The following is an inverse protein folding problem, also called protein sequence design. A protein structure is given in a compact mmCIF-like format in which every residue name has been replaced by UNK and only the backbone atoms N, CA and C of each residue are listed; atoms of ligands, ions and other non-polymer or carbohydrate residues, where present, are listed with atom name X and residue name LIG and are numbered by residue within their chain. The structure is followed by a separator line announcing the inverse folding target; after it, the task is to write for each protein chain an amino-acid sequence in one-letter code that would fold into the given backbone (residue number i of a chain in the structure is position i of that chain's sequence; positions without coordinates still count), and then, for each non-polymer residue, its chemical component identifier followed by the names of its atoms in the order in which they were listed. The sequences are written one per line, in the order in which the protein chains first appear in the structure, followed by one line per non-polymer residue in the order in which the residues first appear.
data_IF_142907319694
#
_entry.id   IF_142907319694
#
_cell.length_a   1.000
_cell.length_b   1.000
_cell.length_c   1.000
_cell.angle_alpha   90.00
_cell.angle_beta   90.00
_cell.angle_gamma   90.00
#
_symmetry.space_group_name_H-M   'P 1'
#
loop_
_entity.id
_entity.type
_entity.pdbx_description
1 polymer ?
#
# COMPACT_ATOMS: atom_id res chain seq x y z
N UNK A 1 -5.17 1.11 56.75
CA UNK A 1 -5.75 2.48 56.06
C UNK A 1 -4.44 2.92 55.58
N UNK A 2 -4.37 3.31 54.52
CA UNK A 2 -3.24 3.81 54.01
C UNK A 2 -3.62 4.37 52.61
N UNK A 3 -3.84 5.62 52.35
CA UNK A 3 -3.91 6.96 51.25
C UNK A 3 -3.44 6.38 50.05
N UNK A 4 -3.62 6.76 48.77
CA UNK A 4 -2.67 6.71 47.58
C UNK A 4 -2.50 8.24 47.25
N UNK A 5 -1.48 8.39 47.33
CA UNK A 5 -0.35 9.27 46.83
C UNK A 5 -0.68 9.73 45.38
N UNK A 6 -0.88 10.99 45.50
CA UNK A 6 -1.11 11.66 43.48
C UNK A 6 0.43 12.30 43.75
N UNK A 7 0.80 11.86 42.37
CA UNK A 7 1.99 12.34 41.66
C UNK A 7 1.63 13.48 40.41
N UNK A 8 1.35 14.43 40.83
CA UNK A 8 1.39 15.73 40.44
C UNK A 8 2.97 16.31 38.93
N UNK A 9 2.91 15.97 37.95
CA UNK A 9 3.81 16.35 36.99
C UNK A 9 3.36 17.89 37.02
N UNK A 10 4.71 18.50 37.20
CA UNK A 10 4.57 20.03 36.80
C UNK A 10 5.11 20.13 35.04
N UNK A 11 4.00 20.81 34.40
CA UNK A 11 3.92 21.31 33.29
C UNK A 11 5.11 22.56 33.27
N UNK A 12 6.22 22.71 32.49
CA UNK A 12 6.96 23.82 32.37
C UNK A 12 6.76 24.51 31.28
N UNK A 13 5.99 25.49 31.64
CA UNK A 13 5.83 26.70 30.47
C UNK A 13 6.90 27.41 29.73
N UNK A 14 6.86 27.27 28.25
CA UNK A 14 7.40 28.01 27.50
C UNK A 14 6.90 29.21 26.57
N UNK A 15 7.17 30.51 27.06
CA UNK A 15 6.32 31.26 26.35
C UNK A 15 7.00 31.56 24.81
N UNK A 16 5.79 31.84 24.03
CA UNK A 16 6.77 32.09 22.52
C UNK A 16 7.02 33.96 22.68
N UNK A 17 7.92 33.96 21.99
CA UNK A 17 8.33 35.30 21.65
C UNK A 17 7.87 35.98 20.50
N UNK A 18 7.04 37.12 20.25
CA UNK A 18 6.75 37.74 18.60
C UNK A 18 7.95 38.59 18.71
N UNK A 19 8.22 38.17 17.60
CA UNK A 19 8.94 39.28 16.23
C UNK A 19 8.45 39.83 15.35
N UNK A 20 7.79 41.13 15.54
CA UNK A 20 6.78 42.07 14.50
C UNK A 20 7.93 42.77 13.42
N UNK A 21 7.74 42.15 12.06
CA UNK A 21 8.41 43.27 11.45
C UNK A 21 7.91 43.47 10.18
N UNK A 22 7.35 44.74 10.58
CA UNK A 22 6.78 46.03 9.73
C UNK A 22 7.68 46.57 8.31
N UNK A 23 6.79 45.49 7.17
CA UNK A 23 7.52 46.73 6.06
C UNK A 23 6.62 47.27 4.83
N UNK A 24 6.51 48.31 5.15
CA UNK A 24 5.90 49.12 3.92
C UNK A 24 5.66 48.71 2.58
N UNK A 25 4.20 48.80 2.60
CA UNK A 25 3.87 48.15 1.06
C UNK A 25 4.28 49.88 0.29
N UNK A 26 4.80 49.77 -0.92
CA UNK A 26 5.08 50.48 -2.34
C UNK A 26 3.85 49.77 -3.42
N UNK A 27 3.34 50.91 -3.70
CA UNK A 27 2.37 50.61 -5.29
C UNK A 27 2.76 51.11 -5.85
N UNK A 28 3.27 50.31 -7.02
CA UNK A 28 3.84 50.49 -8.18
C UNK A 28 2.37 50.23 -9.51
N UNK A 29 2.29 50.77 -10.51
CA UNK A 29 1.17 51.08 -11.52
C UNK A 29 1.49 50.00 -12.70
N UNK A 30 0.54 49.78 -13.30
CA UNK A 30 1.02 48.50 -14.77
C UNK A 30 1.27 49.13 -15.74
N UNK A 31 2.19 48.60 -16.21
CA UNK A 31 2.73 48.54 -17.81
C UNK A 31 3.53 47.87 -18.37
N UNK A 32 3.29 46.51 -18.45
CA UNK A 32 4.71 46.08 -19.34
C UNK A 32 3.82 44.25 -19.84
N UNK A 33 3.97 43.59 -20.99
CA UNK A 33 4.15 42.30 -21.05
C UNK A 33 5.06 41.97 -20.82
N UNK A 34 4.79 41.11 -20.11
CA UNK A 34 5.51 39.71 -19.77
C UNK A 34 5.77 38.78 -21.11
N UNK A 35 7.00 38.87 -21.48
CA UNK A 35 7.08 37.78 -22.80
C UNK A 35 7.04 36.15 -21.73
N UNK A 36 6.36 35.87 -21.99
CA UNK A 36 6.95 34.40 -21.26
C UNK A 36 7.48 33.76 -22.43
N UNK A 37 8.87 33.70 -21.83
CA UNK A 37 9.83 32.85 -22.30
C UNK A 37 9.53 31.60 -21.44
N UNK A 38 9.20 30.19 -21.98
CA UNK A 38 9.23 28.97 -21.29
C UNK A 38 10.36 28.51 -22.02
N UNK A 39 11.46 28.71 -20.76
CA UNK A 39 12.63 27.86 -20.44
C UNK A 39 12.04 26.49 -20.29
N UNK A 40 12.14 25.78 -21.75
CA UNK A 40 12.38 24.41 -21.69
C UNK A 40 13.24 23.91 -20.91
N UNK A 41 12.82 23.23 -19.69
CA UNK A 41 13.84 22.19 -19.19
C UNK A 41 13.77 21.37 -19.62
N UNK A 42 15.39 21.55 -20.16
CA UNK A 42 16.01 20.64 -20.41
C UNK A 42 16.68 18.92 -19.72
N UNK A 43 16.01 19.13 -19.32
CA UNK A 43 16.34 18.18 -17.65
C UNK A 43 15.33 16.76 -17.89
N UNK A 44 14.61 16.18 -19.23
CA UNK A 44 13.81 15.51 -19.49
C UNK A 44 14.82 14.27 -19.09
N UNK A 45 14.80 13.73 -18.18
CA UNK A 45 15.02 12.20 -18.02
C UNK A 45 15.08 11.55 -19.24
N UNK A 46 15.59 10.54 -19.83
CA UNK A 46 15.71 9.80 -21.40
C UNK A 46 14.67 8.89 -20.78
N UNK A 47 13.57 8.85 -21.35
CA UNK A 47 12.91 7.24 -21.14
C UNK A 47 13.78 5.79 -21.04
N UNK A 48 13.22 5.50 -19.77
CA UNK A 48 13.68 3.85 -19.05
C UNK A 48 13.02 3.23 -19.89
N UNK A 49 13.94 2.78 -21.10
CA UNK A 49 13.95 1.68 -22.04
C UNK A 49 14.04 0.49 -21.76
N UNK A 50 13.58 -0.83 -21.21
CA UNK A 50 13.89 -2.17 -20.74
C UNK A 50 14.32 -3.17 -21.98
N UNK A 51 14.18 -2.58 -23.43
CA UNK A 51 14.02 -3.42 -24.57
C UNK A 51 16.03 -3.93 -24.63
N UNK A 52 15.63 -5.03 -25.07
CA UNK A 52 16.86 -6.06 -25.53
C UNK A 52 18.10 -4.39 -26.70
N UNK A 53 19.37 -4.26 -26.52
CA UNK A 53 20.26 -4.89 -25.19
C UNK A 53 20.32 -3.87 -24.25
N UNK A 54 19.62 -3.13 -23.59
CA UNK A 54 19.59 -2.47 -22.58
C UNK A 54 19.28 -2.87 -21.38
N UNK A 55 18.23 -3.87 -21.55
CA UNK A 55 17.84 -4.99 -20.78
C UNK A 55 19.04 -5.43 -19.92
N UNK A 56 20.02 -6.30 -20.77
CA UNK A 56 20.92 -7.29 -20.61
C UNK A 56 21.81 -6.14 -19.82
N UNK A 57 22.08 -5.38 -20.03
CA UNK A 57 23.21 -4.05 -19.41
C UNK A 57 22.49 -3.63 -18.06
N UNK A 58 21.31 -3.41 -17.81
CA UNK A 58 21.19 -3.08 -16.36
C UNK A 58 21.18 -4.52 -15.76
N UNK A 59 20.80 -5.21 -15.93
CA UNK A 59 20.68 -6.77 -15.37
C UNK A 59 22.85 -7.33 -14.75
N UNK A 60 23.19 -6.73 -15.54
CA UNK A 60 24.87 -6.81 -15.62
C UNK A 60 25.67 -5.71 -14.87
N UNK A 61 25.40 -4.48 -15.79
CA UNK A 61 26.25 -3.43 -15.18
C UNK A 61 25.31 -2.41 -13.60
N UNK A 62 23.88 -3.07 -13.76
CA UNK A 62 23.28 -1.67 -12.93
C UNK A 62 22.90 -0.61 -13.73
N UNK A 63 22.00 -0.02 -12.91
CA UNK A 63 21.37 1.41 -13.53
C UNK A 63 22.20 2.31 -13.30
N UNK A 64 22.17 2.88 -14.57
CA UNK A 64 22.76 4.23 -14.58
C UNK A 64 22.30 5.15 -13.59
N UNK A 65 23.20 6.34 -13.22
CA UNK A 65 23.11 7.09 -12.46
C UNK A 65 22.01 8.00 -12.55
N UNK A 66 20.97 8.06 -13.91
CA UNK A 66 19.97 9.48 -13.89
C UNK A 66 19.09 8.48 -14.82
N UNK A 67 18.32 7.40 -14.78
CA UNK A 67 16.95 6.76 -15.41
C UNK A 67 15.76 6.87 -14.98
N UNK A 68 15.02 7.26 -15.63
CA UNK A 68 12.90 7.06 -16.15
C UNK A 68 12.71 8.24 -14.33
N UNK A 69 11.22 8.38 -14.41
CA UNK A 69 10.76 8.97 -13.66
C UNK A 69 10.23 7.50 -12.89
N UNK A 70 10.53 7.94 -11.23
CA UNK A 70 10.21 6.93 -10.22
C UNK A 70 9.01 7.02 -10.22
N UNK A 71 7.91 5.89 -10.07
CA UNK A 71 6.97 5.67 -9.85
C UNK A 71 6.44 5.68 -8.00
N UNK A 72 7.74 4.42 -7.82
CA UNK A 72 8.03 4.63 -5.81
C UNK A 72 8.96 4.17 -5.94
N UNK A 73 9.57 3.84 -4.12
CA UNK A 73 10.52 3.11 -3.73
C UNK A 73 10.14 2.41 -2.09
N UNK A 74 10.58 1.45 -2.15
CA UNK A 74 10.58 0.86 -0.91
C UNK A 74 11.71 -0.31 -0.55
N UNK A 75 11.12 -1.13 0.28
CA UNK A 75 12.31 -1.90 1.32
C UNK A 75 12.63 -2.99 0.31
N UNK A 76 11.56 -3.22 -1.02
CA UNK A 76 12.11 -4.27 -1.99
C UNK A 76 12.66 -3.76 -2.79
N UNK A 77 12.89 -2.67 -3.37
CA UNK A 77 13.60 -2.09 -4.73
C UNK A 77 12.99 -0.57 -4.67
N UNK A 78 12.94 -0.29 -6.02
CA UNK A 78 12.89 1.10 -7.02
C UNK A 78 11.98 1.05 -7.86
N UNK A 79 10.66 1.22 -8.23
CA UNK A 79 9.98 0.73 -9.02
C UNK A 79 9.79 2.27 -10.06
N UNK A 80 10.26 1.82 -11.55
CA UNK A 80 10.00 3.18 -12.28
C UNK A 80 9.32 2.87 -13.62
N UNK A 81 8.53 3.99 -14.27
CA UNK A 81 8.08 3.81 -15.77
C UNK A 81 8.82 3.87 -16.20
N UNK A 82 8.50 2.74 -17.34
CA UNK A 82 9.82 2.42 -18.27
C UNK A 82 9.29 2.03 -19.95
N UNK A 83 9.92 1.79 -20.77
CA UNK A 83 9.10 1.50 -22.20
C UNK A 83 9.62 0.27 -22.47
N UNK A 84 9.01 -1.14 -22.94
CA UNK A 84 8.55 -2.48 -23.21
C UNK A 84 8.14 -2.71 -24.54
N UNK A 85 8.62 -2.98 -25.61
CA UNK A 85 8.29 -3.66 -27.04
C UNK A 85 7.51 -2.55 -27.28
N UNK A 86 7.69 -0.68 -27.25
CA UNK A 86 7.21 0.18 -27.89
C UNK A 86 5.63 0.52 -26.36
N UNK A 87 5.48 -0.09 -25.86
CA UNK A 87 4.05 0.08 -24.46
C UNK A 87 5.21 0.81 -23.48
N UNK A 88 4.33 1.56 -22.69
CA UNK A 88 4.75 1.99 -21.39
C UNK A 88 3.97 0.87 -20.08
N UNK A 89 5.01 0.96 -19.21
CA UNK A 89 5.52 -0.77 -18.33
C UNK A 89 5.95 -0.37 -17.02
N UNK A 90 5.33 -0.48 -15.59
CA UNK A 90 6.54 -0.48 -14.43
C UNK A 90 7.25 -1.23 -14.34
N UNK A 91 8.68 -1.04 -13.93
CA UNK A 91 9.83 -1.97 -14.08
C UNK A 91 10.25 -1.62 -12.68
N UNK A 92 10.21 -2.80 -11.32
CA UNK A 92 10.51 -3.00 -10.24
C UNK A 92 12.31 -3.44 -10.65
N UNK A 93 12.80 -2.85 -10.09
CA UNK A 93 14.33 -3.19 -9.71
C UNK A 93 14.54 -3.43 -8.70
N UNK A 94 15.67 -4.33 -8.52
CA UNK A 94 16.15 -4.89 -6.87
C UNK A 94 17.48 -5.39 -7.28
N UNK A 95 18.04 -5.17 -5.58
CA UNK A 95 19.49 -5.93 -5.77
C UNK A 95 19.26 -7.09 -5.96
N UNK A 96 20.31 -8.08 -6.56
CA UNK A 96 19.80 -9.80 -6.42
C UNK A 96 20.25 -9.95 -5.05
N UNK A 97 21.12 -10.05 -4.85
CA UNK A 97 21.79 -10.42 -3.35
C UNK A 97 20.96 -10.46 -2.27
N UNK A 98 20.29 -9.20 -1.98
CA UNK A 98 19.26 -8.45 -1.17
C UNK A 98 17.67 -9.61 -1.34
N UNK A 99 17.25 -9.30 -2.38
CA UNK A 99 16.10 -9.84 -3.02
C UNK A 99 15.76 -11.52 -3.39
N UNK A 100 16.53 -12.18 -3.18
CA UNK A 100 16.21 -13.83 -3.66
C UNK A 100 14.70 -14.11 -2.85
N UNK A 101 14.45 -14.21 -1.70
CA UNK A 101 13.60 -14.40 -1.19
C UNK A 101 11.88 -13.94 -1.74
N UNK A 102 12.30 -12.46 -2.15
CA UNK A 102 11.12 -11.52 -2.59
C UNK A 102 10.79 -12.00 -4.06
N UNK A 103 11.88 -12.47 -5.26
CA UNK A 103 11.89 -12.34 -6.18
C UNK A 103 10.88 -14.26 -6.53
N UNK A 104 11.60 -15.26 -5.11
CA UNK A 104 10.88 -16.42 -5.33
C UNK A 104 9.05 -16.08 -4.97
N UNK A 105 8.98 -15.34 -4.01
CA UNK A 105 7.42 -15.04 -3.58
C UNK A 105 6.82 -14.27 -4.98
N UNK A 106 7.38 -13.35 -5.26
CA UNK A 106 6.84 -12.67 -7.26
C UNK A 106 6.88 -13.65 -8.01
N UNK A 107 7.77 -14.42 -8.30
CA UNK A 107 7.71 -15.70 -8.82
C UNK A 107 5.83 -16.55 -8.51
N UNK A 108 5.32 -17.08 -7.28
CA UNK A 108 4.15 -17.33 -7.18
C UNK A 108 3.30 -16.53 -7.79
N UNK A 109 3.51 -15.24 -7.82
CA UNK A 109 2.09 -14.51 -8.37
C UNK A 109 2.38 -14.22 -9.85
N UNK A 110 3.25 -14.69 -10.22
CA UNK A 110 3.77 -14.25 -11.65
C UNK A 110 2.65 -15.15 -12.53
N UNK A 111 2.17 -16.38 -12.34
CA UNK A 111 1.15 -16.94 -12.80
C UNK A 111 -0.14 -16.47 -12.75
N UNK A 112 -0.57 -15.54 -12.13
CA UNK A 112 -2.32 -15.06 -11.68
C UNK A 112 -2.54 -14.59 -12.43
N UNK A 113 -3.82 -14.28 -13.46
CA UNK A 113 -4.26 -13.48 -14.28
C UNK A 113 -5.65 -13.24 -14.14
N UNK A 114 -5.86 -11.92 -13.16
CA UNK A 114 -6.77 -11.43 -12.63
C UNK A 114 -7.01 -10.27 -12.89
N UNK A 115 -8.02 -9.65 -13.37
CA UNK A 115 -8.48 -8.39 -13.60
C UNK A 115 -7.81 -7.10 -12.56
N UNK A 116 -8.43 -7.65 -10.97
CA UNK A 116 -7.78 -6.88 -9.84
C UNK A 116 -6.28 -7.33 -9.11
N UNK A 117 -5.73 -7.99 -10.05
CA UNK A 117 -4.67 -8.12 -9.78
C UNK A 117 -3.45 -7.67 -11.03
N UNK A 118 -2.30 -7.07 -10.75
CA UNK A 118 -1.53 -6.57 -11.29
C UNK A 118 -0.41 -7.39 -12.22
N UNK A 119 -1.01 -7.23 -13.70
CA UNK A 119 -0.52 -8.07 -14.14
C UNK A 119 1.04 -8.17 -14.53
N UNK A 120 2.14 -9.14 -13.83
CA UNK A 120 3.30 -9.15 -14.17
C UNK A 120 3.36 -9.74 -15.55
N UNK A 121 4.78 -9.45 -16.58
CA UNK A 121 4.53 -9.59 -17.76
C UNK A 121 6.11 -10.45 -17.70
N UNK A 122 7.11 -9.80 -16.86
CA UNK A 122 8.11 -10.60 -17.02
C UNK A 122 8.82 -10.35 -15.83
N UNK A 123 9.67 -11.77 -15.26
CA UNK A 123 10.67 -11.52 -14.49
C UNK A 123 12.30 -12.02 -14.79
N UNK A 124 13.17 -11.42 -14.29
CA UNK A 124 14.62 -11.66 -14.77
C UNK A 124 15.39 -11.39 -13.41
N UNK A 125 16.42 -12.35 -13.36
CA UNK A 125 17.03 -12.40 -12.21
C UNK A 125 18.69 -12.15 -12.94
N UNK A 126 19.65 -11.14 -12.88
CA UNK A 126 20.86 -10.51 -13.26
C UNK A 126 21.70 -10.74 -12.13
N UNK A 127 23.13 -11.12 -12.53
CA UNK A 127 24.08 -10.66 -11.50
C UNK A 127 24.16 -9.83 -10.31
N UNK A 128 23.54 -8.33 -10.24
CA UNK A 128 23.58 -7.55 -9.83
C UNK A 128 22.07 -7.02 -9.34
N UNK A 129 21.51 -6.61 -10.40
CA UNK A 129 19.97 -6.42 -10.29
C UNK A 129 19.51 -7.48 -10.83
N UNK A 130 17.84 -7.77 -10.38
CA UNK A 130 16.71 -8.48 -10.77
C UNK A 130 15.28 -7.09 -11.48
N UNK A 131 14.99 -7.54 -12.24
CA UNK A 131 13.79 -6.97 -12.90
C UNK A 131 12.48 -7.33 -12.77
N UNK A 132 11.69 -7.13 -12.49
CA UNK A 132 9.96 -7.40 -12.68
C UNK A 132 9.24 -6.35 -13.43
N UNK A 133 9.04 -6.76 -14.27
CA UNK A 133 8.11 -5.93 -15.37
C UNK A 133 6.81 -5.94 -15.26
N UNK A 134 6.05 -5.38 -15.35
CA UNK A 134 4.69 -5.64 -14.95
C UNK A 134 3.67 -4.47 -15.75
N UNK A 135 2.25 -4.21 -15.78
CA UNK A 135 1.66 -3.55 -16.50
C UNK A 135 1.71 -2.70 -15.63
N UNK A 136 1.65 -0.81 -16.38
CA UNK A 136 1.36 0.18 -15.97
C UNK A 136 0.01 0.71 -15.36
N UNK A 137 -0.08 0.84 -14.44
CA UNK A 137 -1.28 1.05 -13.35
C UNK A 137 -1.18 2.59 -13.16
N UNK A 138 -2.32 3.37 -12.36
CA UNK A 138 -2.24 4.25 -12.15
C UNK A 138 -1.61 5.11 -10.46
N UNK A 139 -2.14 5.37 -9.80
CA UNK A 139 -1.43 5.89 -8.47
C UNK A 139 -2.12 5.12 -7.44
N UNK A 140 -1.59 4.57 -5.87
CA UNK A 140 -2.50 4.08 -5.33
C UNK A 140 -3.17 4.33 -4.50
N UNK A 141 -4.18 3.36 -3.96
CA UNK A 141 -4.78 3.54 -2.70
C UNK A 141 -5.17 4.51 -1.84
N UNK A 142 -3.46 4.26 -0.93
CA UNK A 142 -2.96 5.30 -0.39
C UNK A 142 -3.07 7.05 -0.96
N UNK A 143 -2.50 7.18 -2.22
CA UNK A 143 -2.81 8.43 -2.87
C UNK A 143 -3.96 9.46 -2.74
N UNK A 144 -4.87 8.28 -3.12
CA UNK A 144 -6.68 8.52 -3.00
C UNK A 144 -7.01 8.85 -1.77
N UNK A 145 -6.57 8.36 -0.67
CA UNK A 145 -6.53 8.27 0.57
C UNK A 145 -6.76 9.68 1.10
N UNK A 146 -5.11 9.96 0.42
CA UNK A 146 -4.37 11.37 1.09
C UNK A 146 -5.33 12.85 0.82
N UNK A 147 -5.80 12.20 -0.47
CA UNK A 147 -6.06 13.53 -0.89
C UNK A 147 -7.88 13.93 -1.16
N UNK A 148 -9.22 13.11 -1.00
CA UNK A 148 -10.46 13.15 -1.35
C UNK A 148 -11.26 12.17 -0.54
N UNK A 149 -11.90 12.35 0.41
CA UNK A 149 -12.58 11.72 0.35
C UNK A 149 -13.55 10.24 -0.80
N UNK A 150 -13.74 8.95 -0.62
CA UNK A 150 -13.98 8.22 -1.11
C UNK A 150 -15.57 8.18 -1.21
N UNK A 151 -16.15 8.43 -2.57
CA UNK A 151 -17.54 8.05 -2.63
C UNK A 151 -18.22 6.74 -2.05
N UNK A 152 -19.23 6.51 -1.23
CA UNK A 152 -19.30 5.12 -1.11
C UNK A 152 -19.53 4.07 -1.83
N UNK A 153 -20.02 4.49 -2.94
CA UNK A 153 -20.01 3.58 -3.89
C UNK A 153 -18.32 3.14 -5.02
N UNK A 154 -18.01 3.73 -4.61
CA UNK A 154 -16.31 3.60 -4.82
C UNK A 154 -15.65 2.89 -3.41
N UNK A 155 -16.07 3.01 -2.51
CA UNK A 155 -15.12 2.46 -1.29
C UNK A 155 -15.64 0.63 -1.67
N UNK A 156 -17.20 0.48 -1.92
CA UNK A 156 -17.53 -0.97 -2.13
C UNK A 156 -17.01 -1.43 -3.25
N UNK A 157 -16.80 -0.67 -4.59
CA UNK A 157 -16.28 -1.00 -5.25
C UNK A 157 -14.84 -1.61 -5.42
N UNK A 158 -13.85 -1.07 -4.17
CA UNK A 158 -12.69 -1.31 -4.50
C UNK A 158 -12.32 -2.19 -3.45
N UNK A 159 -13.27 -2.24 -2.58
CA UNK A 159 -13.23 -3.69 -1.63
C UNK A 159 -13.86 -4.45 -2.46
N UNK A 160 -14.95 -4.59 -2.78
CA UNK A 160 -15.21 -5.57 -4.40
C UNK A 160 -14.12 -6.54 -4.94
N UNK A 161 -13.02 -5.42 -5.89
CA UNK A 161 -12.20 -6.12 -6.24
C UNK A 161 -11.13 -6.26 -5.59
N UNK A 162 -10.76 -5.49 -4.31
CA UNK A 162 -9.51 -6.37 -3.76
C UNK A 162 -9.38 -7.92 -3.38
N UNK A 163 -11.64 -8.18 -3.33
CA UNK A 163 -11.88 -9.90 -2.12
C UNK A 163 -11.84 -10.26 -3.11
N UNK A 164 -12.14 -10.03 -4.34
CA UNK A 164 -12.39 -10.64 -5.63
C UNK A 164 -11.00 -10.57 -6.06
N UNK A 165 -9.61 -10.75 -6.20
CA UNK A 165 -8.43 -10.56 -6.32
C UNK A 165 -7.81 -11.54 -5.52
N UNK A 166 -8.04 -11.35 -3.49
CA UNK A 166 -7.74 -12.24 -2.65
C UNK A 166 -8.40 -13.52 -2.68
N UNK A 167 -9.48 -13.83 -3.13
CA UNK A 167 -10.47 -14.74 -3.48
C UNK A 167 -9.43 -15.99 -4.88
N UNK A 168 -9.29 -15.18 -5.90
CA UNK A 168 -8.40 -15.74 -6.66
C UNK A 168 -7.04 -16.09 -5.86
N UNK A 169 -6.30 -15.48 -5.59
CA UNK A 169 -4.90 -15.91 -5.21
C UNK A 169 -5.04 -17.20 -3.85
N UNK A 170 -5.73 -17.06 -3.10
CA UNK A 170 -6.38 -17.71 -1.82
C UNK A 170 -6.71 -19.53 -3.14
N UNK A 171 -7.52 -19.36 -4.12
CA UNK A 171 -8.04 -20.54 -4.44
C UNK A 171 -6.76 -21.23 -5.37
N UNK A 172 -5.79 -20.54 -5.93
CA UNK A 172 -4.27 -20.28 -6.22
C UNK A 172 -3.09 -20.81 -5.36
N UNK A 173 -3.55 -21.49 -4.05
CA UNK A 173 -2.40 -21.24 -2.80
C UNK A 173 -1.80 -20.22 -2.22
N UNK A 174 -2.36 -19.24 -3.05
CA UNK A 174 -1.32 -17.91 -2.53
C UNK A 174 -2.22 -17.03 -1.93
N UNK A 175 -0.99 -16.96 -0.27
CA UNK A 175 -1.70 -15.88 0.42
C UNK A 175 -0.65 -14.78 0.14
N UNK A 176 -1.27 -13.10 -0.02
CA UNK A 176 -0.47 -12.13 -0.43
C UNK A 176 0.30 -11.49 1.01
N UNK A 177 0.05 -11.25 2.34
CA UNK A 177 0.55 -11.33 3.54
C UNK A 177 1.39 -10.05 3.39
N UNK A 178 0.71 -8.93 2.92
CA UNK A 178 0.77 -7.29 3.22
C UNK A 178 -0.33 -6.24 2.18
N UNK A 179 -1.13 -7.14 2.53
CA UNK A 179 -2.57 -6.49 1.92
C UNK A 179 -2.42 -4.75 2.76
N UNK A 180 -2.53 -3.31 1.96
CA UNK A 180 -2.65 -2.28 2.48
C UNK A 180 -2.83 -0.80 1.30
N UNK A 181 -3.05 -0.19 1.63
CA UNK A 181 -3.56 0.74 0.32
C UNK A 181 -2.34 1.22 -0.58
N UNK A 182 -1.32 1.13 0.14
CA UNK A 182 0.17 1.55 -1.09
C UNK A 182 -0.07 0.33 -2.17
N UNK A 183 -0.35 -1.15 -1.69
CA UNK A 183 0.16 -2.17 -2.61
C UNK A 183 -1.83 -2.58 -2.91
N UNK A 184 -2.52 -1.36 -3.37
CA UNK A 184 -3.42 -1.29 -4.02
C UNK A 184 -3.44 -0.33 -5.15
N UNK A 185 -3.25 -0.76 -6.35
CA UNK A 185 -2.95 0.65 -7.62
C UNK A 185 -4.45 0.50 -8.50
N UNK A 186 -4.97 1.82 -8.18
CA UNK A 186 -5.75 2.32 -9.20
C UNK A 186 -5.52 2.61 -10.53
N UNK A 187 -6.59 1.93 -11.43
CA UNK A 187 -5.96 1.62 -12.58
C UNK A 187 -6.59 2.78 -13.50
N UNK A 188 -6.57 3.11 -14.83
CA UNK A 188 -7.20 4.56 -15.38
C UNK A 188 -8.29 4.26 -15.21
N UNK A 189 -9.35 3.62 -15.43
CA UNK A 189 -10.73 3.07 -15.47
C UNK A 189 -11.39 3.38 -14.09
N UNK A 190 -10.35 3.17 -12.88
CA UNK A 190 -10.94 3.22 -11.38
C UNK A 190 -10.95 1.86 -11.20
N UNK A 191 -10.74 0.65 -11.33
CA UNK A 191 -10.55 -0.50 -11.02
C UNK A 191 -9.20 -0.99 -10.05
N UNK A 192 -9.71 -1.63 -9.04
CA UNK A 192 -8.45 -1.77 -7.90
C UNK A 192 -7.46 -2.73 -8.51
N UNK A 193 -6.42 -2.88 -8.71
CA UNK A 193 -5.90 -3.93 -8.58
C UNK A 193 -4.67 -4.30 -7.74
N UNK A 194 -4.35 -5.40 -6.77
CA UNK A 194 -3.34 -5.88 -6.24
C UNK A 194 -2.05 -6.07 -6.65
N UNK A 195 -1.04 -5.65 -5.95
CA UNK A 195 0.47 -5.61 -6.49
C UNK A 195 1.11 -5.99 -5.22
N UNK A 196 2.30 -6.34 -5.15
CA UNK A 196 3.72 -6.63 -4.25
C UNK A 196 3.35 -7.77 -3.82
N UNK A 197 3.74 -8.94 -4.67
CA UNK A 197 3.75 -10.55 -4.01
C UNK A 197 4.98 -10.44 -2.75
N UNK A 198 5.50 -9.63 -2.97
CA UNK A 198 7.00 -9.97 -2.24
C UNK A 198 7.17 -10.71 -1.18
N UNK A 199 6.14 -10.65 -0.20
CA UNK A 199 5.63 -10.84 0.90
C UNK A 199 4.75 -12.30 0.99
N UNK A 200 4.35 -13.01 -0.30
CA UNK A 200 3.42 -13.46 -0.24
C UNK A 200 4.08 -15.04 0.06
N UNK A 201 3.00 -15.86 0.61
CA UNK A 201 3.50 -17.43 0.56
C UNK A 201 2.61 -18.36 0.09
N UNK A 202 3.18 -19.89 0.23
CA UNK A 202 1.69 -20.72 -0.95
C UNK A 202 1.51 -21.65 0.92
N UNK A 203 0.09 -21.42 0.86
CA UNK A 203 -0.66 -22.91 1.58
C UNK A 203 0.24 -23.75 1.66
N UNK A 204 -0.09 -24.27 2.51
CA UNK A 204 0.80 -25.52 3.00
C UNK A 204 2.74 -26.22 2.75
N UNK A 205 2.92 -24.81 2.34
CA UNK A 205 4.28 -24.69 2.28
C UNK A 205 5.55 -23.91 3.57
N UNK A 206 6.12 -24.78 4.20
CA UNK A 206 7.11 -24.49 4.99
C UNK A 206 7.44 -22.67 5.18
N UNK A 207 7.34 -21.99 5.76
CA UNK A 207 7.80 -20.40 6.13
C UNK A 207 9.25 -20.26 5.65
N UNK A 208 10.28 -20.02 4.53
CA UNK A 208 11.61 -20.02 3.60
C UNK A 208 12.46 -19.09 4.78
N UNK A 209 11.64 -18.28 5.77
CA UNK A 209 12.36 -17.23 6.65
C UNK A 209 11.57 -17.25 7.83
N UNK A 210 12.61 -16.57 9.17
CA UNK A 210 12.07 -16.08 10.20
C UNK A 210 11.52 -15.06 10.06
N UNK A 211 12.10 -13.99 8.74
CA UNK A 211 11.82 -12.80 9.08
C UNK A 211 10.14 -11.96 8.82
N UNK A 212 10.13 -10.92 9.81
CA UNK A 212 8.55 -10.44 10.07
C UNK A 212 8.16 -10.17 8.67
N UNK A 213 6.96 -10.31 7.93
CA UNK A 213 6.74 -10.24 7.15
C UNK A 213 5.56 -8.89 6.91
N UNK A 214 5.56 -7.83 6.30
CA UNK A 214 3.94 -6.85 6.32
C UNK A 214 4.51 -5.51 6.66
N UNK A 215 3.62 -5.23 7.03
CA UNK A 215 3.55 -3.62 7.47
C UNK A 215 2.50 -3.19 8.82
N UNK A 216 3.39 -2.92 10.18
CA UNK A 216 2.51 -3.16 11.21
C UNK A 216 1.31 -1.79 10.97
N UNK A 217 0.65 -2.23 11.93
CA UNK A 217 -1.10 -1.85 11.24
C UNK A 217 -1.78 -2.53 10.99
N UNK A 218 -1.38 -3.04 9.32
CA UNK A 218 -2.36 -3.90 8.52
C UNK A 218 -1.73 -5.29 9.36
N UNK A 219 -0.96 -6.20 9.72
CA UNK A 219 -0.93 -7.56 9.69
C UNK A 219 -1.54 -7.92 10.64
N UNK A 220 -2.02 -9.42 10.45
CA UNK A 220 -2.74 -9.83 11.69
C UNK A 220 -1.81 -10.91 13.28
N UNK A 221 -3.18 -10.17 13.90
CA UNK A 221 -2.66 -10.51 15.26
C UNK A 221 -1.83 -12.51 15.55
N UNK A 222 -2.04 -13.09 14.72
CA UNK A 222 -1.52 -14.49 14.51
C UNK A 222 -0.06 -14.32 13.98
N UNK A 223 0.19 -13.65 12.81
CA UNK A 223 1.54 -13.34 12.24
C UNK A 223 2.36 -12.76 13.02
N UNK A 224 1.82 -11.49 13.59
CA UNK A 224 2.55 -11.04 14.67
C UNK A 224 3.37 -11.71 16.03
N UNK A 225 2.55 -13.05 16.31
CA UNK A 225 2.75 -13.95 17.36
C UNK A 225 3.66 -15.13 16.83
N UNK A 226 3.94 -14.91 15.10
CA UNK A 226 5.03 -15.68 14.60
C UNK A 226 3.84 -17.07 13.79
N UNK A 227 3.00 -16.59 13.50
CA UNK A 227 2.66 -18.04 13.15
C UNK A 227 2.50 -17.54 11.52
N UNK A 228 2.31 -18.62 10.53
CA UNK A 228 2.37 -18.26 9.28
C UNK A 228 1.20 -17.81 8.88
N UNK A 229 1.23 -16.75 7.89
CA UNK A 229 0.33 -15.89 6.96
C UNK A 229 -0.93 -17.23 6.57
N UNK A 230 -2.32 -16.78 6.60
CA UNK A 230 -3.15 -17.50 6.26
C UNK A 230 -4.29 -17.07 5.53
N UNK A 231 -5.03 -17.05 4.67
CA UNK A 231 -5.98 -16.69 3.73
C UNK A 231 -6.94 -15.45 4.77
N UNK A 232 -6.98 -16.35 6.11
CA UNK A 232 -7.66 -15.32 7.40
C UNK A 232 -7.13 -13.96 7.43
N UNK A 233 -5.63 -14.16 7.39
CA UNK A 233 -4.90 -12.98 7.41
C UNK A 233 -5.17 -11.58 6.27
N UNK A 234 -5.09 -12.52 5.24
CA UNK A 234 -5.25 -11.25 4.49
C UNK A 234 -6.35 -10.59 4.28
N UNK A 235 -7.81 -11.28 5.15
CA UNK A 235 -8.66 -11.38 5.22
C UNK A 235 -8.66 -10.02 6.10
N UNK A 236 -7.77 -9.95 7.02
CA UNK A 236 -7.71 -9.05 8.39
C UNK A 236 -7.08 -7.76 7.98
N UNK A 237 -6.28 -7.96 7.21
CA UNK A 237 -5.23 -6.97 7.02
C UNK A 237 -6.16 -6.55 5.65
N UNK A 238 -7.28 -6.88 4.99
CA UNK A 238 -8.34 -5.93 4.18
C UNK A 238 -9.35 -5.04 4.65
N UNK A 239 -9.41 -5.92 6.33
CA UNK A 239 -10.54 -5.20 6.74
C UNK A 239 -10.01 -4.04 7.69
N UNK A 240 -8.66 -4.12 7.87
CA UNK A 240 -8.09 -2.84 8.19
C UNK A 240 -8.06 -1.58 7.53
N UNK A 241 -7.89 -2.59 5.89
CA UNK A 241 -7.79 -1.33 5.04
C UNK A 241 -9.79 -0.54 4.16
N UNK A 242 -10.39 -1.53 4.67
CA UNK A 242 -11.61 -1.14 4.58
C UNK A 242 -11.99 -0.17 5.71
N UNK A 243 -11.80 -0.24 7.04
CA UNK A 243 -11.82 0.88 7.72
C UNK A 243 -11.05 1.93 7.55
N UNK A 244 -9.61 2.01 6.87
CA UNK A 244 -8.99 2.99 6.65
C UNK A 244 -9.77 4.24 5.20
N UNK A 245 -10.45 3.26 4.36
CA UNK A 245 -10.82 4.01 3.18
C UNK A 245 -12.27 4.87 3.46
N UNK A 246 -12.77 4.57 5.13
CA UNK A 246 -13.67 5.45 5.52
C UNK A 246 -13.16 6.26 6.74
N UNK A 247 -12.12 6.22 7.29
CA UNK A 247 -11.73 7.06 8.63
C UNK A 247 -10.90 8.02 7.87
N UNK A 248 -9.94 7.42 6.79
CA UNK A 248 -8.87 8.10 6.01
C UNK A 248 -8.05 8.53 7.28
N UNK A 249 -7.80 7.73 8.39
CA UNK A 249 -6.50 7.87 9.11
C UNK A 249 -5.98 6.52 9.14
N UNK A 250 -4.54 6.88 9.05
CA UNK A 250 -3.44 5.72 9.03
C UNK A 250 -3.65 5.03 10.34
N UNK A 251 -3.75 3.84 10.70
CA UNK A 251 -4.10 2.80 11.46
C UNK A 251 -2.82 3.10 12.94
N UNK A 252 -3.01 3.44 13.94
CA UNK A 252 -2.05 3.54 14.77
C UNK A 252 -1.12 5.00 14.63
N UNK A 253 -2.47 5.82 14.21
CA UNK A 253 -1.16 7.00 13.44
C UNK A 253 -0.29 7.75 14.77
N UNK A 254 0.85 7.42 14.80
CA UNK A 254 1.64 8.67 15.31
C UNK A 254 2.31 7.48 16.74
N UNK A 255 2.01 5.74 16.59
CA UNK A 255 2.72 5.16 17.38
C UNK A 255 4.09 4.84 16.72
N UNK A 256 5.16 4.14 17.73
CA UNK A 256 6.41 3.77 16.93
C UNK A 256 5.76 2.15 16.52
N UNK A 257 6.61 1.72 15.53
CA UNK A 257 6.15 0.41 15.25
C UNK A 257 5.93 -0.64 15.96
N UNK A 258 7.15 -0.87 17.41
CA UNK A 258 7.05 -1.67 18.09
C UNK A 258 5.77 -1.98 19.19
N UNK A 259 5.46 -0.88 19.28
CA UNK A 259 3.98 -0.20 20.31
C UNK A 259 2.59 -0.71 19.28
N UNK A 260 2.95 -0.36 17.97
CA UNK A 260 1.81 -1.38 17.03
C UNK A 260 1.42 -2.47 16.95
N UNK A 261 2.61 -3.78 17.06
CA UNK A 261 3.05 -4.37 16.83
C UNK A 261 2.73 -5.50 18.34
N UNK A 262 2.80 -4.50 19.57
CA UNK A 262 2.26 -4.94 20.87
C UNK A 262 0.96 -4.65 21.02
N UNK A 263 0.52 -3.66 20.89
CA UNK A 263 -1.11 -3.28 20.56
C UNK A 263 -1.82 -4.28 19.76
N UNK A 264 -1.99 -4.79 18.23
CA UNK A 264 -2.31 -5.23 17.83
C UNK A 264 -2.43 -6.70 17.65
N UNK A 265 -1.52 -6.96 18.44
CA UNK A 265 -0.68 -8.13 19.17
C UNK A 265 -2.24 -8.86 20.15
N UNK A 266 -2.55 -7.62 21.49
CA UNK A 266 -3.13 -7.54 22.43
C UNK A 266 -4.55 -7.67 21.77
N UNK A 267 -5.25 -7.25 20.80
CA UNK A 267 -6.47 -7.37 20.39
C UNK A 267 -7.07 -5.78 20.19
N UNK A 268 -6.10 -4.67 20.54
CA UNK A 268 -6.23 -3.34 20.56
C UNK A 268 -6.66 -3.15 18.73
N UNK A 269 -7.53 -1.85 18.45
CA UNK A 269 -7.71 -2.14 16.86
C UNK A 269 -7.78 -0.51 16.75
N UNK A 270 -7.38 0.19 15.85
CA UNK A 270 -8.14 1.80 15.06
C UNK A 270 -9.06 2.06 15.58
N UNK A 271 -9.26 3.80 16.13
CA UNK A 271 -10.21 3.86 16.93
C UNK A 271 -11.50 4.37 15.95
N UNK A 272 -12.55 3.60 16.20
CA UNK A 272 -13.94 4.13 15.23
C UNK A 272 -14.43 5.39 15.70
N UNK A 273 -14.48 6.37 14.63
CA UNK A 273 -15.29 7.26 15.11
C UNK A 273 -16.56 6.85 15.43
N UNK A 274 -17.84 7.49 15.70
CA UNK A 274 -19.36 7.31 16.11
C UNK A 274 -19.65 7.74 14.29
N UNK A 275 -20.04 6.17 13.78
CA UNK A 275 -21.23 5.93 12.56
C UNK A 275 -22.03 6.08 12.73
N UNK A 276 -23.26 6.70 12.62
CA UNK A 276 -24.51 6.62 12.65
C UNK A 276 -25.37 6.21 11.06
N UNK A 277 -25.84 5.01 11.26
CA UNK A 277 -26.97 4.40 10.57
C UNK A 277 -26.73 3.81 9.19
N UNK A 278 -27.72 2.68 8.42
CA UNK A 278 -27.83 2.76 7.39
C UNK A 278 -26.28 1.81 6.83
N UNK A 279 -25.71 2.05 5.39
CA UNK A 279 -24.90 1.84 5.00
C UNK A 279 -23.28 1.17 6.09
N UNK A 280 -23.39 2.80 6.41
CA UNK A 280 -22.13 2.63 7.30
C UNK A 280 -22.03 1.89 8.57
N UNK A 281 -23.54 1.37 9.34
CA UNK A 281 -23.47 0.27 9.95
C UNK A 281 -23.21 -0.62 9.16
N UNK A 282 -24.20 -1.79 8.50
CA UNK A 282 -23.54 -2.67 7.48
C UNK A 282 -21.97 -2.59 7.36
N UNK A 283 -21.24 -2.15 6.62
CA UNK A 283 -20.21 -1.96 6.73
C UNK A 283 -19.11 -1.75 7.69
N UNK A 284 -19.04 -1.22 8.47
CA UNK A 284 -18.58 -0.74 9.78
C UNK A 284 -18.42 -2.49 10.47
N UNK A 285 -19.56 -3.21 10.55
CA UNK A 285 -20.10 -4.92 10.89
C UNK A 285 -19.19 -5.26 10.27
N UNK A 286 -18.99 -5.40 8.99
CA UNK A 286 -18.12 -6.09 8.10
C UNK A 286 -16.85 -6.19 8.69
N UNK A 287 -16.42 -4.83 8.49
CA UNK A 287 -14.79 -4.69 8.78
C UNK A 287 -14.48 -5.00 9.98
N UNK A 288 -15.39 -5.15 10.96
CA UNK A 288 -15.16 -5.63 12.40
C UNK A 288 -15.24 -6.89 12.60
N UNK A 289 -15.89 -7.34 11.79
CA UNK A 289 -15.88 -9.10 11.52
C UNK A 289 -14.54 -9.35 10.76
N UNK A 290 -14.06 -8.85 9.33
CA UNK A 290 -12.82 -8.98 9.18
C UNK A 290 -11.54 -9.06 9.97
N UNK A 291 -11.66 -7.79 10.98
CA UNK A 291 -10.59 -7.56 11.61
C UNK A 291 -10.63 -8.54 13.08
N UNK A 292 -11.37 -9.46 13.03
CA UNK A 292 -11.41 -10.21 14.35
C UNK A 292 -10.39 -10.71 15.01
N UNK A 293 -10.17 -11.42 16.69
CA UNK A 293 -9.01 -11.45 16.70
C UNK A 293 -8.58 -12.93 17.03
N UNK A 294 -9.85 -13.37 16.87
CA UNK A 294 -9.32 -15.13 16.39
C UNK A 294 -10.30 -15.29 15.02
N UNK A 295 -8.99 -15.75 14.30
CA UNK A 295 -9.06 -16.43 12.65
C UNK A 295 -10.42 -17.25 12.26
N UNK A 296 -10.88 -17.57 13.06
CA UNK A 296 -12.65 -18.62 13.25
C UNK A 296 -13.91 -17.23 12.93
N UNK A 297 -13.44 -16.04 13.42
CA UNK A 297 -14.90 -15.30 13.48
C UNK A 297 -14.38 -14.75 12.64
N UNK A 298 -13.39 -14.46 11.44
CA UNK A 298 -13.51 -13.87 10.28
C UNK A 298 -14.02 -14.81 9.01
N UNK A 299 -14.71 -14.19 8.42
CA UNK A 299 -15.41 -14.61 7.07
C UNK A 299 -14.61 -14.92 5.93
N UNK A 300 -14.68 -15.65 5.13
CA UNK A 300 -14.18 -16.34 4.40
C UNK A 300 -14.15 -15.01 3.25
N UNK A 301 -13.80 -14.95 1.88
CA UNK A 301 -13.81 -14.09 1.03
C UNK A 301 -15.04 -14.27 0.33
N UNK A 302 -15.59 -14.96 -0.10
CA UNK A 302 -16.97 -15.00 -0.55
C UNK A 302 -17.96 -14.79 0.20
N UNK A 303 -18.22 -14.76 1.62
CA UNK A 303 -18.89 -13.95 2.60
C UNK A 303 -18.97 -12.91 2.43
N UNK A 304 -17.56 -12.19 2.39
CA UNK A 304 -16.89 -10.74 2.35
C UNK A 304 -17.71 -10.14 0.98
N UNK A 305 -17.96 -10.69 -0.01
CA UNK A 305 -18.19 -10.51 -1.62
C UNK A 305 -19.69 -10.42 -1.07
N UNK A 306 -20.12 -11.22 -0.67
CA UNK A 306 -21.68 -11.57 -0.81
C UNK A 306 -22.14 -10.53 0.19
N UNK A 307 -21.69 -9.70 1.05
CA UNK A 307 -22.00 -8.63 1.95
C UNK A 307 -21.64 -7.58 1.30
N UNK A 308 -21.13 -7.36 0.50
CA UNK A 308 -20.31 -6.29 -0.30
C UNK A 308 -21.47 -6.29 -1.38
N UNK A 309 -22.11 -6.71 -2.03
CA UNK A 309 -22.83 -7.20 -3.02
C UNK A 309 -24.34 -6.57 -2.29
N UNK A 310 -24.75 -6.82 -1.26
CA UNK A 310 -26.17 -6.81 -0.60
C UNK A 310 -26.01 -5.08 -0.48
N UNK A 311 -24.75 -4.53 -0.30
CA UNK A 311 -24.68 -2.97 0.17
C UNK A 311 -24.38 -2.31 -1.04
N UNK A 312 -24.09 -2.25 -2.40
CA UNK A 312 -24.37 -2.50 -3.41
C UNK A 312 -25.44 -2.49 -4.49
N UNK A 313 -26.12 -3.21 -3.54
CA UNK A 313 -27.89 -3.57 -4.24
C UNK A 313 -29.00 -2.31 -3.97
N UNK A 314 -28.43 -1.75 -2.44
CA UNK A 314 -29.30 -0.62 -2.07
C UNK A 314 -28.54 0.63 -2.52
#
# INVERSE_FOLDING_TARGET
MASPQRLTVKLCNISPRVLQNTRKRQLLSPTTPIRNTYKENKDRLSPFNIDTPNRRKILEDGLPKKYGTVLGSGGFGTVYKAFYKGNQVAAKVMQTEKCVDVLNSEKHASSLRHSNIVKILMIEQGSSLSLITMELCGTTLQDHLNTTPLPKNKVVRILRGVTCALQFCHNAGVVHADVKPKNILMSTDGQPKLTDFGSSVLIGEPLRTSKFHGTPGYVAPEVLKGNKPTPAADVYSLGIVAWQMISRKVPFAGLHSHAIIYLSAKGNRPENDDMNDGFEGVYKTLYRKMWSQDTIDRPATDQVINTIDTLIAQ
#
